data_IF_509486037052
#
_entry.id   IF_509486037052
#
_cell.length_a   1.000
_cell.length_b   1.000
_cell.length_c   1.000
_cell.angle_alpha   90.00
_cell.angle_beta   90.00
_cell.angle_gamma   90.00
#
_symmetry.space_group_name_H-M   'P 1'
#
loop_
_entity.id
_entity.type
_entity.pdbx_description
1 polymer ?
#
# COMPACT_ATOMS: atom_id res chain seq x y z
N UNK A 1 -15.55 -6.31 20.72
CA UNK A 1 -14.56 -5.69 20.13
C UNK A 1 -13.80 -4.37 19.69
N UNK A 2 -14.62 -3.47 20.08
CA UNK A 2 -14.10 -2.07 19.58
C UNK A 2 -14.07 -1.69 21.23
N UNK A 3 -14.75 -2.20 22.39
CA UNK A 3 -14.60 -1.92 23.30
C UNK A 3 -13.57 -2.45 24.15
N UNK A 4 -12.94 -3.52 24.08
CA UNK A 4 -11.42 -4.28 24.36
C UNK A 4 -10.49 -4.66 23.24
N UNK A 5 -10.57 -4.29 21.85
CA UNK A 5 -9.32 -4.46 21.35
C UNK A 5 -8.60 -3.18 20.81
N UNK A 6 -9.54 -2.22 20.64
CA UNK A 6 -8.96 -1.11 20.31
C UNK A 6 -8.99 -0.16 20.93
N UNK A 7 -8.28 1.08 21.25
CA UNK A 7 -8.04 2.24 21.47
C UNK A 7 -9.19 3.03 21.62
N UNK A 8 -9.40 3.61 22.65
CA UNK A 8 -11.29 4.36 23.05
C UNK A 8 -10.85 5.22 22.11
N UNK A 9 -10.96 4.91 20.78
CA UNK A 9 -11.24 6.77 20.15
C UNK A 9 -12.83 7.26 20.42
N UNK A 10 -13.42 8.06 20.72
CA UNK A 10 -14.71 8.57 20.66
C UNK A 10 -14.90 9.41 19.55
N UNK A 11 -13.94 9.45 18.30
CA UNK A 11 -14.17 10.29 16.97
C UNK A 11 -15.02 8.93 16.13
N UNK A 12 -16.07 9.06 15.42
CA UNK A 12 -16.27 8.34 14.38
C UNK A 12 -15.21 7.98 13.59
N UNK A 13 -15.48 6.89 12.55
CA UNK A 13 -14.81 6.57 11.25
C UNK A 13 -14.56 7.93 10.80
N UNK A 14 -14.03 8.14 9.53
CA UNK A 14 -13.92 9.47 8.71
C UNK A 14 -15.40 8.40 7.20
N UNK A 15 -15.68 9.14 6.40
CA UNK A 15 -16.42 8.84 5.33
C UNK A 15 -15.09 9.17 4.65
N UNK A 16 -15.01 7.51 3.86
CA UNK A 16 -13.64 6.85 3.09
C UNK A 16 -14.23 7.31 1.76
N UNK A 17 -13.38 7.62 0.77
CA UNK A 17 -13.21 6.98 -0.71
C UNK A 17 -12.08 6.33 -1.25
N UNK A 18 -12.20 5.56 -1.65
CA UNK A 18 -10.73 4.38 -2.24
C UNK A 18 -10.88 4.95 -3.83
N UNK A 19 -9.35 4.60 -4.54
CA UNK A 19 -9.59 5.16 -5.46
C UNK A 19 -9.51 3.55 -6.90
N UNK A 20 -9.64 2.40 -6.26
CA UNK A 20 -9.33 1.36 -6.83
C UNK A 20 -10.28 1.52 -7.96
N UNK A 21 -11.94 1.43 -7.60
CA UNK A 21 -12.76 1.40 -9.00
C UNK A 21 -12.69 2.36 -9.48
N UNK A 22 -11.73 3.79 -9.30
CA UNK A 22 -11.97 4.69 -10.59
C UNK A 22 -10.85 4.84 -11.10
N UNK A 23 -9.64 4.09 -10.95
CA UNK A 23 -9.02 4.26 -11.84
C UNK A 23 -7.54 3.17 -11.71
N UNK A 24 -8.19 1.97 -11.07
CA UNK A 24 -7.25 0.36 -10.99
C UNK A 24 -5.70 1.21 -10.37
N UNK A 25 -4.83 0.53 -11.79
CA UNK A 25 -3.59 0.97 -11.77
C UNK A 25 -3.24 2.28 -12.65
N UNK A 26 -4.18 2.93 -13.03
CA UNK A 26 -3.99 3.73 -14.26
C UNK A 26 -4.11 5.10 -13.21
N UNK A 27 -3.16 5.49 -12.17
CA UNK A 27 -3.07 6.59 -10.96
C UNK A 27 -2.00 7.70 -12.06
N UNK A 28 -2.53 9.04 -11.79
CA UNK A 28 -1.89 10.34 -11.96
C UNK A 28 -2.60 11.33 -10.85
N UNK A 29 -1.64 12.03 -11.32
CA UNK A 29 -2.16 13.60 -10.04
C UNK A 29 -3.16 14.18 -10.99
N UNK A 30 -3.60 14.10 -11.81
CA UNK A 30 -4.82 15.05 -12.86
C UNK A 30 -5.93 14.45 -11.88
N UNK A 31 -6.38 12.91 -12.34
CA UNK A 31 -6.95 11.66 -11.34
C UNK A 31 -7.53 11.94 -10.10
N UNK A 32 -6.19 12.15 -9.53
CA UNK A 32 -6.08 12.37 -7.91
C UNK A 32 -6.97 13.31 -7.60
N UNK A 33 -6.53 14.40 -8.18
CA UNK A 33 -7.21 15.81 -8.34
C UNK A 33 -8.57 15.94 -8.45
N UNK A 34 -9.10 15.37 -9.63
CA UNK A 34 -10.85 15.19 -9.79
C UNK A 34 -11.60 14.51 -8.67
N UNK A 35 -11.19 13.43 -8.44
CA UNK A 35 -11.55 12.70 -7.65
C UNK A 35 -11.63 13.38 -5.83
N UNK A 36 -10.53 14.19 -5.44
CA UNK A 36 -10.24 14.81 -4.29
C UNK A 36 -11.49 16.10 -4.48
N UNK A 37 -11.76 17.34 -5.56
CA UNK A 37 -12.29 18.24 -5.75
C UNK A 37 -14.14 17.48 -5.42
N UNK A 38 -13.89 16.16 -6.26
CA UNK A 38 -15.52 15.49 -6.20
C UNK A 38 -15.98 15.09 -4.80
N UNK A 39 -14.70 14.67 -4.20
CA UNK A 39 -15.13 14.04 -3.10
C UNK A 39 -15.36 15.00 -1.83
N UNK A 40 -14.34 16.07 -1.95
CA UNK A 40 -14.85 17.50 -0.91
C UNK A 40 -15.89 17.78 -0.70
N UNK A 41 -16.23 18.13 -2.14
CA UNK A 41 -18.24 18.53 -2.46
C UNK A 41 -19.18 17.54 -1.73
N UNK A 42 -18.67 16.09 -2.15
CA UNK A 42 -19.76 15.32 -1.36
C UNK A 42 -19.84 15.06 -0.30
N UNK A 43 -19.09 15.82 0.80
CA UNK A 43 -19.02 15.59 2.52
C UNK A 43 -17.70 14.47 2.54
N UNK A 44 -17.14 13.66 1.70
CA UNK A 44 -15.99 12.89 1.90
C UNK A 44 -15.01 13.72 2.78
N UNK A 45 -14.17 13.00 3.86
CA UNK A 45 -13.81 13.23 4.83
C UNK A 45 -12.22 12.92 4.70
N UNK A 46 -11.85 11.40 3.38
CA UNK A 46 -10.86 10.43 3.62
C UNK A 46 -10.28 10.06 1.85
N UNK A 47 -9.94 10.74 1.67
CA UNK A 47 -9.37 10.07 0.28
C UNK A 47 -8.31 9.00 0.48
N UNK A 48 -8.00 7.40 0.16
CA UNK A 48 -7.27 6.67 -0.07
C UNK A 48 -6.86 6.31 -1.29
N UNK A 49 -5.69 6.71 -1.71
CA UNK A 49 -4.85 6.24 -2.91
C UNK A 49 -4.35 4.78 -3.09
N UNK A 50 -4.92 3.68 -3.21
CA UNK A 50 -5.18 2.33 -3.13
C UNK A 50 -3.56 1.93 -4.37
N UNK A 51 -4.01 0.59 -5.39
CA UNK A 51 -2.96 0.17 -5.79
C UNK A 51 -2.32 0.87 -7.22
N UNK A 52 -1.32 1.02 -8.01
CA UNK A 52 -1.05 1.66 -8.80
C UNK A 52 0.15 2.40 -8.97
N UNK A 53 0.02 3.70 -7.38
CA UNK A 53 0.96 4.30 -7.16
C UNK A 53 2.68 4.07 -7.10
N UNK A 54 3.15 2.48 -6.96
CA UNK A 54 4.25 2.39 -6.97
C UNK A 54 4.84 1.81 -7.93
N UNK A 55 3.45 0.91 -8.82
CA UNK A 55 3.23 -0.13 -10.17
C UNK A 55 4.52 0.68 -11.14
N UNK A 56 5.28 0.28 -11.40
CA UNK A 56 6.23 0.60 -12.84
C UNK A 56 5.70 -0.23 -14.06
N UNK A 57 4.21 -0.94 -14.10
CA UNK A 57 3.75 -1.35 -15.38
C UNK A 57 2.06 -0.87 -14.55
N UNK A 58 1.18 -0.74 -15.68
CA UNK A 58 -0.48 -0.63 -15.02
C UNK A 58 -1.20 -2.29 -14.97
N UNK A 59 -0.37 -2.63 -13.97
CA UNK A 59 -0.93 -4.21 -13.58
C UNK A 59 -0.47 -4.54 -12.48
N UNK A 60 -0.68 -6.06 -12.04
CA UNK A 60 -0.59 -6.61 -10.94
C UNK A 60 0.67 -7.37 -10.95
N UNK A 61 1.45 -7.51 -11.86
CA UNK A 61 2.48 -8.73 -11.79
C UNK A 61 3.87 -7.97 -11.46
N UNK A 62 4.05 -6.79 -11.15
CA UNK A 62 5.79 -6.20 -10.83
C UNK A 62 5.39 -5.56 -9.88
N UNK A 63 6.56 -5.24 -9.16
CA UNK A 63 6.86 -4.03 -7.89
C UNK A 63 6.26 -4.50 -6.48
N UNK A 64 5.65 -5.21 -6.62
CA UNK A 64 5.34 -5.72 -4.92
C UNK A 64 6.45 -5.84 -4.09
N UNK A 65 6.82 -5.37 -3.26
CA UNK A 65 7.67 -5.76 -2.09
C UNK A 65 8.25 -4.09 -1.96
N UNK A 66 8.28 -3.65 -3.39
CA UNK A 66 9.73 -2.84 -3.68
C UNK A 66 9.14 -1.08 -2.88
N UNK A 67 7.62 -0.84 -3.00
CA UNK A 67 7.10 0.16 -2.34
C UNK A 67 7.25 1.56 -2.62
N UNK A 68 8.10 2.02 -3.48
CA UNK A 68 8.64 3.09 -4.61
C UNK A 68 7.78 3.74 -5.08
N UNK A 69 7.11 4.49 -4.95
CA UNK A 69 6.37 5.77 -5.75
C UNK A 69 7.18 6.25 -7.25
N UNK A 70 6.03 5.62 -8.11
CA UNK A 70 6.32 5.67 -9.57
C UNK A 70 6.51 7.33 -9.65
N UNK A 71 7.28 7.97 -9.93
CA UNK A 71 7.54 9.31 -10.33
C UNK A 71 6.78 10.17 -11.48
N UNK A 72 6.89 8.61 -12.75
CA UNK A 72 6.38 9.20 -13.94
C UNK A 72 5.03 9.35 -13.90
N UNK A 73 4.89 8.47 -13.12
CA UNK A 73 2.90 8.33 -12.93
C UNK A 73 2.62 9.72 -12.22
N UNK A 74 3.48 9.75 -10.71
CA UNK A 74 2.96 10.58 -9.65
C UNK A 74 4.61 11.42 -9.67
N UNK A 75 4.84 12.86 -10.22
CA UNK A 75 5.53 13.77 -10.23
C UNK A 75 5.32 14.34 -8.87
N UNK A 76 6.76 14.38 -8.46
CA UNK A 76 6.65 14.81 -6.84
C UNK A 76 6.42 13.86 -6.14
N UNK A 77 5.95 12.56 -6.22
CA UNK A 77 5.99 11.63 -5.62
C UNK A 77 4.57 11.56 -4.56
N UNK A 78 4.56 10.19 -3.49
CA UNK A 78 3.28 10.67 -2.65
C UNK A 78 2.99 11.95 -1.68
N UNK A 79 4.64 12.82 -1.36
CA UNK A 79 4.36 13.89 -1.13
C UNK A 79 3.12 14.88 -1.67
N UNK A 80 3.73 14.91 -2.98
CA UNK A 80 2.59 16.03 -3.72
C UNK A 80 1.21 15.03 -3.94
N UNK A 81 0.88 14.51 -4.21
CA UNK A 81 0.05 13.68 -3.69
C UNK A 81 -0.69 13.79 -2.29
N UNK A 82 -0.29 14.01 -2.13
CA UNK A 82 -1.02 13.66 -0.29
C UNK A 82 -1.37 15.20 0.41
N UNK A 83 -0.46 16.22 -0.49
CA UNK A 83 -0.67 17.74 0.06
C UNK A 83 -1.77 18.29 -1.77
N UNK A 84 -1.99 17.73 -2.50
CA UNK A 84 -2.72 17.91 -3.44
C UNK A 84 -4.32 17.79 -2.75
N UNK A 85 -4.21 16.23 -2.34
CA UNK A 85 -5.41 15.84 -1.58
C UNK A 85 -5.93 16.64 -0.26
N UNK A 86 -5.13 17.00 0.33
CA UNK A 86 -4.99 17.69 1.80
C UNK A 86 -5.68 19.28 1.19
N UNK A 87 -5.32 19.63 0.37
CA UNK A 87 -5.56 21.16 0.10
C UNK A 87 -7.19 21.40 -0.63
N UNK A 88 -7.87 20.31 -0.25
CA UNK A 88 -9.04 20.24 -1.02
C UNK A 88 -9.79 19.73 0.32
N UNK A 89 -9.10 19.62 1.53
CA UNK A 89 -9.59 19.70 2.76
C UNK A 89 -9.84 18.25 3.27
N UNK A 90 -9.31 17.29 2.75
CA UNK A 90 -9.51 15.63 2.87
C UNK A 90 -8.42 15.53 3.59
N UNK A 91 -8.54 14.52 4.42
CA UNK A 91 -7.34 13.82 4.91
C UNK A 91 -6.77 12.45 3.76
N UNK A 92 -5.48 12.18 3.70
CA UNK A 92 -5.15 11.36 3.01
C UNK A 92 -4.60 9.57 3.27
N UNK A 93 -4.94 8.69 2.97
CA UNK A 93 -4.81 7.23 2.80
C UNK A 93 -3.66 6.97 2.20
N UNK A 94 -2.92 5.52 1.98
CA UNK A 94 -2.20 5.16 1.16
C UNK A 94 -2.46 4.04 1.80
N UNK A 95 -2.28 3.36 0.16
CA UNK A 95 -2.67 1.60 0.51
C UNK A 95 -1.46 0.89 0.53
N UNK A 96 -1.29 -0.28 1.43
CA UNK A 96 -0.23 -1.21 0.89
C UNK A 96 -0.85 -2.87 1.17
N UNK A 97 0.01 -3.26 0.45
CA UNK A 97 -0.11 -5.09 0.54
C UNK A 97 1.31 -5.61 1.93
N UNK A 98 1.59 -5.33 1.85
CA UNK A 98 2.89 -5.65 2.71
C UNK A 98 3.64 -7.29 3.10
N UNK A 99 2.57 -8.26 2.83
CA UNK A 99 3.17 -9.60 3.04
C UNK A 99 3.44 -9.89 1.79
N UNK A 100 3.12 -9.09 0.52
CA UNK A 100 3.39 -10.01 -0.86
C UNK A 100 4.77 -9.39 -1.48
N UNK A 101 5.33 -10.07 -2.05
CA UNK A 101 6.60 -9.64 -3.13
C UNK A 101 6.56 -10.30 -4.71
N UNK A 102 6.84 -9.63 -5.50
CA UNK A 102 6.66 -9.72 -7.03
C UNK A 102 8.02 -10.31 -6.77
N UNK A 103 8.22 -11.42 -7.75
CA UNK A 103 9.48 -12.62 -8.07
C UNK A 103 10.47 -11.36 -9.21
N UNK A 104 10.04 -10.69 -9.60
CA UNK A 104 10.63 -9.17 -10.39
C UNK A 104 11.04 -8.06 -9.61
N UNK A 105 10.34 -8.20 -8.44
CA UNK A 105 10.68 -6.83 -7.43
C UNK A 105 12.27 -6.75 -7.09
N UNK A 106 12.88 -5.24 -7.12
CA UNK A 106 14.30 -5.59 -6.62
C UNK A 106 14.56 -6.29 -4.90
N UNK A 107 13.65 -6.19 -4.51
CA UNK A 107 13.68 -6.63 -2.86
C UNK A 107 13.55 -8.34 -3.17
N UNK A 108 12.99 -9.22 -3.85
CA UNK A 108 12.99 -10.51 -4.23
C UNK A 108 14.39 -10.66 -5.01
N UNK A 109 15.06 -9.73 -5.94
CA UNK A 109 15.98 -10.09 -6.48
C UNK A 109 17.04 -10.07 -5.59
N UNK A 110 16.97 -9.24 -4.65
CA UNK A 110 18.35 -9.07 -3.51
C UNK A 110 18.37 -9.97 -2.30
N UNK A 111 17.15 -10.29 -2.03
CA UNK A 111 16.81 -10.91 -1.13
C UNK A 111 15.73 -12.07 -1.12
N UNK A 112 15.66 -12.96 -2.24
CA UNK A 112 15.01 -14.11 -2.40
C UNK A 112 14.40 -14.98 -1.24
N UNK A 113 15.77 -14.53 -0.14
CA UNK A 113 15.31 -15.99 1.32
C UNK A 113 14.59 -14.94 1.79
N UNK A 114 13.70 -13.75 1.90
CA UNK A 114 12.58 -13.71 2.49
C UNK A 114 11.34 -13.75 2.18
N UNK A 115 11.31 -14.85 1.06
CA UNK A 115 9.93 -15.34 0.69
C UNK A 115 9.71 -16.45 1.45
N UNK A 116 8.81 -16.83 2.07
CA UNK A 116 7.90 -18.21 2.71
C UNK A 116 7.81 -19.11 1.92
N UNK A 117 8.83 -20.19 2.10
CA UNK A 117 9.15 -21.29 1.29
C UNK A 117 9.29 -22.55 2.22
N UNK A 118 9.25 -23.94 1.43
CA UNK A 118 9.40 -24.98 2.15
C UNK A 118 10.88 -25.47 1.33
N UNK A 119 11.35 -26.11 2.44
CA UNK A 119 12.84 -26.46 1.64
C UNK A 119 13.05 -27.42 0.63
N UNK A 120 13.63 -27.31 -0.84
CA UNK A 120 13.73 -28.39 -1.51
C UNK A 120 12.00 -27.96 -2.19
N UNK A 121 11.47 -27.32 -2.14
CA UNK A 121 10.11 -26.74 -3.44
C UNK A 121 9.98 -25.21 -3.33
N UNK A 122 9.96 -24.56 -4.81
CA UNK A 122 9.11 -23.29 -5.15
C UNK A 122 8.54 -23.00 -4.60
N UNK A 123 8.46 -21.43 -3.72
CA UNK A 123 7.37 -21.14 -3.40
C UNK A 123 6.39 -21.18 -4.07
N UNK A 124 4.92 -21.16 -3.20
CA UNK A 124 3.71 -21.11 -4.07
C UNK A 124 3.58 -19.81 -5.08
N UNK A 125 2.96 -19.50 -6.04
CA UNK A 125 3.00 -18.43 -6.42
C UNK A 125 0.95 -18.56 -6.15
N UNK A 126 1.10 -17.19 -6.14
CA UNK A 126 -0.91 -16.47 -6.01
C UNK A 126 -0.97 -15.63 -6.32
N UNK A 127 -1.78 -15.12 -7.75
CA UNK A 127 -2.07 -13.73 -8.23
C UNK A 127 -0.54 -13.10 -8.39
N UNK A 128 0.57 -13.65 -9.12
CA UNK A 128 1.59 -13.38 -9.23
C UNK A 128 2.72 -12.94 -8.42
N UNK A 129 2.71 -13.80 -7.45
CA UNK A 129 2.99 -12.94 -5.99
C UNK A 129 3.50 -14.42 -5.05
N UNK A 130 4.73 -14.20 -4.15
CA UNK A 130 4.91 -14.77 -3.39
C UNK A 130 4.70 -14.17 -1.49
N UNK A 131 4.95 -14.97 -0.53
CA UNK A 131 4.73 -14.02 0.45
C UNK A 131 5.70 -14.07 1.00
N UNK A 132 6.23 -13.04 1.64
CA UNK A 132 6.97 -12.61 2.74
C UNK A 132 6.93 -13.23 3.87
N UNK A 133 8.62 -13.92 4.45
CA UNK A 133 8.15 -14.46 5.63
C UNK A 133 8.05 -14.30 6.79
N UNK A 134 6.92 -13.58 7.31
CA UNK A 134 6.65 -12.47 8.72
C UNK A 134 7.65 -12.79 9.93
N UNK A 135 7.81 -14.45 10.20
CA UNK A 135 8.14 -15.06 11.14
C UNK A 135 9.88 -14.17 11.63
N UNK A 136 10.75 -13.80 10.72
CA UNK A 136 12.02 -13.48 10.68
C UNK A 136 12.06 -12.16 10.93
N UNK A 137 13.23 -11.40 11.57
CA UNK A 137 13.02 -9.75 12.01
C UNK A 137 13.78 -8.95 11.35
N UNK A 138 13.98 -9.58 10.38
CA UNK A 138 15.42 -9.02 9.50
C UNK A 138 13.97 -8.42 8.14
N UNK A 139 13.06 -9.23 8.17
CA UNK A 139 11.52 -8.55 6.98
C UNK A 139 10.56 -7.74 7.58
N UNK A 140 10.96 -8.22 9.23
CA UNK A 140 9.73 -6.98 10.08
C UNK A 140 10.90 -5.89 9.61
N UNK A 141 12.26 -5.69 10.24
CA UNK A 141 12.73 -4.37 10.24
C UNK A 141 12.27 -3.68 8.99
N UNK A 142 12.74 -4.30 7.75
CA UNK A 142 12.13 -4.06 6.17
C UNK A 142 10.99 -3.10 6.37
N UNK A 143 10.01 -3.70 6.51
CA UNK A 143 8.84 -3.32 6.74
C UNK A 143 8.49 -2.05 7.12
N UNK A 144 9.23 -2.31 8.60
CA UNK A 144 9.24 -1.60 9.75
C UNK A 144 9.92 0.08 9.01
N UNK A 145 11.09 -0.19 8.49
CA UNK A 145 11.54 1.02 7.85
C UNK A 145 10.85 1.47 6.59
N UNK A 146 10.54 0.97 5.76
CA UNK A 146 9.93 0.97 4.72
C UNK A 146 8.38 2.02 5.08
N UNK A 147 7.47 1.28 6.03
CA UNK A 147 6.22 2.11 6.65
C UNK A 147 6.94 3.56 7.18
N UNK A 148 7.67 3.31 7.98
CA UNK A 148 8.10 4.71 9.01
C UNK A 148 8.91 5.79 7.72
N UNK A 149 9.44 5.11 6.80
CA UNK A 149 10.00 5.99 5.72
C UNK A 149 8.54 7.50 4.85
N UNK A 150 7.26 6.66 4.81
CA UNK A 150 6.36 7.00 4.61
C UNK A 150 5.56 7.86 5.99
N UNK A 151 5.11 6.95 7.05
CA UNK A 151 4.56 7.59 7.88
C UNK A 151 5.56 8.78 8.54
N UNK A 152 6.33 8.62 9.04
CA UNK A 152 7.15 9.68 9.63
C UNK A 152 7.25 11.28 8.68
N UNK A 153 6.67 11.57 7.69
CA UNK A 153 6.63 12.59 6.72
C UNK A 153 5.08 13.93 7.41
N UNK A 154 4.49 12.47 8.15
CA UNK A 154 3.24 13.39 8.70
C UNK A 154 2.10 13.53 7.83
N UNK A 155 2.30 13.45 6.68
CA UNK A 155 1.16 13.31 5.60
C UNK A 155 0.46 12.69 5.44
N UNK A 156 0.80 11.08 6.09
CA UNK A 156 -0.66 10.25 5.49
C UNK A 156 -1.27 10.00 6.81
N UNK A 157 -2.86 9.92 6.90
CA UNK A 157 -3.33 10.30 8.26
C UNK A 157 -4.01 8.83 8.21
N UNK A 158 -3.92 7.82 6.83
CA UNK A 158 -4.18 6.30 6.82
C UNK A 158 -3.48 5.47 6.39
N UNK A 159 -3.04 4.51 6.90
CA UNK A 159 -3.38 3.25 6.26
C UNK A 159 -4.51 1.76 5.72
N UNK A 160 -4.29 1.72 4.35
CA UNK A 160 -5.41 0.64 3.58
C UNK A 160 -4.46 -0.68 3.91
N UNK A 161 -4.20 -1.37 4.44
CA UNK A 161 -3.31 -2.47 4.44
C UNK A 161 -3.86 -3.98 4.17
N UNK A 162 -3.78 -4.16 3.43
CA UNK A 162 -4.56 -5.01 1.94
C UNK A 162 -3.94 -6.39 2.32
N UNK A 163 -4.41 -7.55 1.89
CA UNK A 163 -3.93 -8.69 1.94
C UNK A 163 -4.93 -9.65 0.67
N UNK A 164 -4.50 -9.97 -0.44
CA UNK A 164 -5.21 -10.24 -1.54
C UNK A 164 -4.90 -11.83 -1.83
N UNK A 165 -3.95 -12.05 -1.38
CA UNK A 165 -3.58 -13.61 -1.23
C UNK A 165 -3.43 -14.66 -0.07
N UNK A 166 -4.54 -15.41 -0.22
CA UNK A 166 -4.11 -16.63 1.16
C UNK A 166 -2.50 -17.25 1.08
N UNK A 167 -2.38 -17.68 2.34
CA UNK A 167 -1.11 -18.15 3.11
C UNK A 167 -1.13 -19.69 2.58
N UNK A 168 -0.30 -20.19 1.69
CA UNK A 168 -0.35 -21.04 1.18
C UNK A 168 0.63 -22.44 1.66
N UNK A 169 1.54 -21.26 2.01
CA UNK A 169 3.39 -22.20 2.22
C UNK A 169 3.70 -22.27 3.79
N UNK A 170 3.35 -23.09 4.73
CA UNK A 170 3.53 -22.71 6.20
C UNK A 170 4.72 -23.37 6.77
N UNK A 171 5.70 -23.13 6.18
CA UNK A 171 7.06 -23.23 6.68
C UNK A 171 7.98 -21.94 7.28
N UNK A 172 8.18 -21.66 8.10
CA UNK A 172 9.33 -20.95 8.42
C UNK A 172 10.32 -21.78 9.49
#
# INVERSE_FOLDING_TARGET
>A
YHHHLLPQSQELPPILLNTWEAMYYDVSLEKIEEQAKLASKLGIELLVLDDGWFRKENNSHNSMGDWKCNTSKLPGGIQKAAELVKSYGLKFGLWFEPEAISKNSDLYIQHPDYALSVDGYEPTLGRHEYLLDLSREDVQNYLIHMLDSYLSTGLIDYIKWDMNRPISDVCS
#
